data_IF_928078723411
#
_entry.id   IF_928078723411
#
_cell.length_a   1.000
_cell.length_b   1.000
_cell.length_c   1.000
_cell.angle_alpha   90.00
_cell.angle_beta   90.00
_cell.angle_gamma   90.00
#
_symmetry.space_group_name_H-M   'P 1'
#
loop_
_entity.id
_entity.type
_entity.pdbx_description
1 polymer ?
#
# COMPACT_ATOMS: atom_id res chain seq x y z
N UNK A 1 8.08 -64.36 57.53
CA UNK A 1 7.21 -63.79 56.56
C UNK A 1 8.16 -62.71 56.31
N UNK A 2 8.80 -62.72 54.97
CA UNK A 2 9.26 -61.51 54.19
C UNK A 2 7.99 -61.44 52.65
N UNK A 3 7.42 -59.92 53.29
CA UNK A 3 6.71 -59.48 52.06
C UNK A 3 8.10 -59.49 50.87
N UNK A 4 8.05 -59.72 50.22
CA UNK A 4 9.07 -59.46 48.70
C UNK A 4 8.20 -58.34 48.10
N UNK A 5 8.59 -56.72 47.85
CA UNK A 5 8.12 -56.20 47.52
C UNK A 5 8.26 -55.99 46.39
N UNK A 6 6.83 -56.35 45.50
CA UNK A 6 6.69 -56.46 44.06
C UNK A 6 7.39 -55.54 43.24
N UNK A 7 8.98 -55.55 42.34
CA UNK A 7 9.22 -54.69 41.89
C UNK A 7 8.53 -54.18 40.66
N UNK A 8 7.46 -54.66 40.17
CA UNK A 8 6.53 -54.17 39.24
C UNK A 8 5.82 -52.36 39.25
N UNK A 9 5.24 -52.11 40.25
CA UNK A 9 4.84 -50.72 40.41
C UNK A 9 6.20 -49.64 40.09
N UNK A 10 7.23 -50.09 40.18
CA UNK A 10 8.29 -48.79 40.23
C UNK A 10 8.23 -49.15 38.35
N UNK A 11 8.63 -49.67 38.13
CA UNK A 11 9.21 -49.98 36.75
C UNK A 11 7.93 -49.55 35.60
N UNK A 12 6.71 -49.82 36.11
CA UNK A 12 5.58 -49.49 35.52
C UNK A 12 5.69 -48.10 35.70
N UNK A 13 5.81 -47.06 36.98
CA UNK A 13 5.81 -45.39 37.04
C UNK A 13 6.46 -44.77 36.31
N UNK A 14 7.90 -45.92 35.53
CA UNK A 14 8.94 -45.38 35.10
C UNK A 14 8.79 -45.25 33.72
N UNK A 15 8.48 -46.14 33.31
CA UNK A 15 7.63 -46.15 31.59
C UNK A 15 6.80 -45.34 31.33
N UNK A 16 5.89 -45.34 32.14
CA UNK A 16 4.93 -44.14 32.22
C UNK A 16 5.40 -43.12 32.32
N UNK A 17 6.19 -42.38 32.64
CA UNK A 17 6.90 -40.48 32.87
C UNK A 17 7.87 -40.69 31.92
N UNK A 18 8.55 -41.97 30.98
CA UNK A 18 9.57 -41.84 29.91
C UNK A 18 8.21 -41.53 29.22
N UNK A 19 7.07 -42.21 28.93
CA UNK A 19 6.33 -42.36 27.96
C UNK A 19 5.65 -40.48 27.58
N UNK A 20 5.32 -40.41 28.70
CA UNK A 20 4.63 -39.08 28.76
C UNK A 20 5.61 -37.69 28.17
N UNK A 21 7.21 -38.07 28.82
CA UNK A 21 8.10 -37.06 28.55
C UNK A 21 8.75 -36.53 27.16
N UNK A 22 8.15 -38.19 26.69
CA UNK A 22 8.62 -38.69 25.10
C UNK A 22 7.03 -38.26 24.15
N UNK A 23 6.25 -38.03 24.64
CA UNK A 23 4.58 -37.39 24.08
C UNK A 23 5.17 -36.44 24.07
N UNK A 24 5.33 -35.67 24.91
CA UNK A 24 6.01 -33.95 25.18
C UNK A 24 7.00 -33.86 24.25
N UNK A 25 8.07 -34.27 24.21
CA UNK A 25 9.07 -34.03 23.51
C UNK A 25 8.50 -33.85 21.90
N UNK A 26 7.93 -34.92 21.64
CA UNK A 26 7.82 -35.28 20.03
C UNK A 26 6.49 -34.74 19.74
N UNK A 27 5.72 -34.15 20.64
CA UNK A 27 4.22 -33.56 20.43
C UNK A 27 4.53 -31.74 20.08
N UNK A 28 5.73 -31.37 20.63
CA UNK A 28 6.29 -29.87 21.02
C UNK A 28 6.70 -29.23 19.26
N UNK A 29 7.17 -30.99 18.77
CA UNK A 29 8.16 -30.86 17.40
C UNK A 29 7.18 -31.32 16.77
N UNK A 30 5.93 -31.53 16.89
CA UNK A 30 4.75 -31.39 15.25
C UNK A 30 3.77 -30.31 15.36
N UNK A 31 3.69 -29.48 16.83
CA UNK A 31 3.39 -28.28 16.45
C UNK A 31 4.45 -27.50 15.83
N UNK A 32 5.30 -27.75 14.77
CA UNK A 32 6.02 -26.71 13.89
C UNK A 32 4.86 -25.90 13.10
N UNK A 33 5.36 -24.44 13.48
CA UNK A 33 4.55 -23.00 12.66
C UNK A 33 3.59 -23.44 11.82
N UNK A 34 2.19 -23.84 11.99
CA UNK A 34 1.31 -23.08 11.27
C UNK A 34 1.60 -23.19 9.52
N UNK A 35 1.51 -23.80 8.42
CA UNK A 35 1.90 -23.07 7.03
C UNK A 35 0.93 -22.38 6.74
N UNK A 36 0.45 -21.44 7.22
CA UNK A 36 -0.12 -20.12 7.12
C UNK A 36 0.43 -19.57 6.55
N UNK A 37 0.36 -18.79 4.97
CA UNK A 37 1.25 -17.63 4.67
C UNK A 37 0.95 -16.81 5.48
N UNK A 38 2.20 -15.63 6.03
CA UNK A 38 2.17 -14.27 6.38
C UNK A 38 1.28 -13.57 6.13
N UNK A 39 -0.01 -13.38 5.87
CA UNK A 39 -0.59 -12.27 5.22
C UNK A 39 0.13 -10.41 5.42
N UNK A 40 0.83 -11.03 4.17
CA UNK A 40 2.16 -9.30 4.25
C UNK A 40 1.02 -8.73 4.02
N UNK A 41 0.51 -7.36 4.70
CA UNK A 41 -0.46 -6.01 4.74
C UNK A 41 0.03 -5.54 3.73
N UNK A 42 -0.63 -4.95 2.48
CA UNK A 42 -0.04 -3.88 1.58
C UNK A 42 0.59 -2.97 1.93
N UNK A 43 0.33 -2.32 3.01
CA UNK A 43 0.86 -1.03 4.00
C UNK A 43 1.05 -1.53 5.44
N UNK A 44 1.38 -0.33 5.75
CA UNK A 44 2.04 0.02 6.99
C UNK A 44 1.10 -0.47 8.23
N UNK A 45 1.68 -1.25 9.55
CA UNK A 45 0.90 -1.76 10.78
C UNK A 45 0.28 -0.76 11.37
N UNK A 46 -1.02 -0.84 11.72
CA UNK A 46 -1.43 0.43 12.51
C UNK A 46 -1.98 0.18 14.30
N UNK A 47 -0.69 1.05 14.66
CA UNK A 47 0.00 1.28 15.95
C UNK A 47 -0.96 1.91 17.27
N UNK A 48 -2.10 2.52 16.74
CA UNK A 48 -3.07 3.27 17.34
C UNK A 48 -4.28 3.21 17.29
N UNK A 49 -5.65 3.01 18.09
CA UNK A 49 -6.78 2.89 17.78
C UNK A 49 -7.42 4.12 16.97
N UNK A 50 -6.55 5.73 17.53
CA UNK A 50 -6.97 6.64 16.82
C UNK A 50 -5.73 7.38 16.36
N UNK A 51 -5.02 6.44 15.81
CA UNK A 51 -3.83 7.11 15.15
C UNK A 51 -4.13 7.49 13.77
N UNK A 52 -3.03 8.08 13.02
CA UNK A 52 -2.84 7.52 11.43
C UNK A 52 -2.39 6.03 10.86
N UNK A 53 -3.13 5.73 10.15
CA UNK A 53 -2.34 4.77 9.85
C UNK A 53 -1.10 4.79 8.54
N UNK A 54 0.26 4.67 9.11
CA UNK A 54 1.23 4.61 8.05
C UNK A 54 1.16 3.55 7.07
N UNK A 55 2.08 4.10 5.55
CA UNK A 55 2.54 3.82 4.63
C UNK A 55 1.56 2.90 3.99
N UNK A 56 0.39 3.61 3.57
CA UNK A 56 -0.91 3.43 3.24
C UNK A 56 -0.71 2.60 1.60
N UNK A 57 -1.65 1.73 1.62
CA UNK A 57 -1.89 0.67 0.54
C UNK A 57 -1.95 1.45 -0.87
N UNK A 58 -2.65 2.87 -1.08
CA UNK A 58 -3.14 3.52 -1.70
C UNK A 58 -3.06 5.16 -1.27
N UNK A 59 -2.45 5.93 -2.25
CA UNK A 59 -2.17 7.59 -2.24
C UNK A 59 -3.92 8.16 -2.21
N UNK A 60 -3.92 8.81 -0.68
CA UNK A 60 -5.16 9.87 -0.68
C UNK A 60 -4.45 11.33 -1.07
N UNK A 61 -5.17 12.30 -1.92
CA UNK A 61 -4.19 13.04 -2.66
C UNK A 61 -4.55 14.23 -0.85
N UNK A 62 -3.26 14.80 -0.59
CA UNK A 62 -3.23 16.03 0.10
C UNK A 62 -2.82 15.35 1.31
N UNK A 63 -2.62 14.07 1.56
CA UNK A 63 -2.57 13.27 2.93
C UNK A 63 -1.23 12.49 3.15
N UNK A 64 -0.13 12.83 2.19
CA UNK A 64 1.20 12.29 2.17
C UNK A 64 2.30 13.33 2.25
N UNK A 65 3.19 14.02 3.27
CA UNK A 65 4.08 15.09 2.92
C UNK A 65 5.20 14.56 1.92
N UNK A 66 5.23 15.24 0.99
CA UNK A 66 6.38 14.72 -0.16
C UNK A 66 7.71 15.49 0.70
N UNK A 67 8.64 14.29 0.75
CA UNK A 67 10.10 14.31 1.25
C UNK A 67 10.93 14.87 0.24
N UNK A 68 11.88 15.79 0.34
CA UNK A 68 13.02 16.71 -0.48
C UNK A 68 13.69 15.74 -1.94
N UNK A 69 14.12 14.40 -1.00
CA UNK A 69 14.68 13.35 -2.28
C UNK A 69 13.61 12.74 -2.69
N UNK A 70 12.43 12.52 -2.68
CA UNK A 70 11.14 12.48 -3.41
C UNK A 70 10.48 13.31 -5.06
N UNK A 71 10.19 12.13 -5.75
CA UNK A 71 8.76 12.57 -6.58
C UNK A 71 7.83 11.68 -6.76
N UNK A 72 6.66 12.59 -6.41
CA UNK A 72 5.83 11.76 -7.04
C UNK A 72 5.19 12.18 -8.41
N UNK A 73 4.62 11.16 -9.11
CA UNK A 73 4.02 10.86 -10.42
C UNK A 73 2.22 10.76 -10.56
N UNK A 74 1.49 11.51 -10.96
CA UNK A 74 0.08 11.05 -10.85
C UNK A 74 -0.80 11.20 -12.21
N UNK A 75 -0.73 9.94 -12.74
CA UNK A 75 -1.82 9.49 -14.30
C UNK A 75 -2.92 10.44 -13.86
N UNK A 76 -2.83 11.62 -14.32
CA UNK A 76 -4.36 12.27 -14.39
C UNK A 76 -5.30 12.25 -15.68
N UNK A 77 -4.60 11.52 -16.37
CA UNK A 77 -5.31 10.60 -18.23
C UNK A 77 -4.22 10.30 -18.84
N UNK A 78 -4.62 9.04 -18.89
CA UNK A 78 -3.93 7.54 -19.82
C UNK A 78 -4.77 7.10 -21.46
N UNK A 79 -5.60 7.97 -21.63
CA UNK A 79 -6.57 7.74 -23.22
C UNK A 79 -5.77 8.72 -23.96
N UNK A 80 -7.22 8.32 -25.06
CA UNK A 80 -7.29 8.40 -26.32
C UNK A 80 -8.07 10.12 -26.83
N UNK A 81 -7.81 10.31 -28.07
CA UNK A 81 -8.98 11.36 -28.61
C UNK A 81 -10.21 10.27 -28.12
N UNK A 82 -10.36 9.52 -28.88
CA UNK A 82 -11.79 8.70 -28.27
C UNK A 82 -12.39 9.44 -26.43
N UNK A 83 -13.08 10.06 -26.16
CA UNK A 83 -13.18 10.15 -25.12
C UNK A 83 -14.02 8.79 -24.66
N UNK A 84 -13.35 8.49 -23.17
CA UNK A 84 -13.86 7.73 -22.18
C UNK A 84 -13.82 7.97 -20.56
N UNK A 85 -15.39 7.74 -20.48
CA UNK A 85 -15.35 7.60 -18.85
C UNK A 85 -14.24 7.77 -17.70
N UNK A 86 -14.13 6.32 -17.97
CA UNK A 86 -12.52 5.34 -16.91
C UNK A 86 -11.64 6.07 -17.78
N UNK A 87 -11.15 6.93 -18.50
CA UNK A 87 -10.05 7.00 -18.68
C UNK A 87 -9.92 8.43 -19.53
N UNK A 88 -9.22 9.80 -18.65
CA UNK A 88 -9.34 10.59 -19.55
C UNK A 88 -8.37 11.09 -20.50
N UNK A 89 -7.87 11.69 -21.47
CA UNK A 89 -6.58 11.73 -22.16
C UNK A 89 -5.30 12.35 -21.30
N UNK A 90 -4.59 12.17 -22.55
CA UNK A 90 -3.08 12.01 -21.96
C UNK A 90 -3.17 13.76 -20.71
N UNK A 91 -2.30 13.46 -19.11
CA UNK A 91 -1.79 13.92 -18.32
C UNK A 91 -1.24 13.46 -17.24
N UNK A 92 -0.04 14.37 -17.15
CA UNK A 92 0.56 13.62 -16.18
C UNK A 92 0.95 14.96 -15.03
N UNK A 93 0.86 14.86 -13.53
CA UNK A 93 0.96 15.49 -12.29
C UNK A 93 2.74 15.01 -12.02
N UNK A 94 3.43 15.49 -12.11
CA UNK A 94 4.85 16.07 -11.33
C UNK A 94 5.23 16.68 -10.24
N UNK A 95 4.97 15.71 -9.34
CA UNK A 95 5.41 16.49 -7.70
C UNK A 95 6.54 16.44 -7.25
N UNK A 96 7.40 17.28 -6.95
CA UNK A 96 8.99 17.43 -6.68
C UNK A 96 9.35 17.63 -4.80
N UNK A 97 9.96 17.37 -4.37
CA UNK A 97 10.31 17.62 -2.78
C UNK A 97 11.10 18.99 -2.29
N UNK A 98 11.05 19.70 -3.94
CA UNK A 98 11.80 21.08 -3.47
C UNK A 98 10.70 21.79 -3.32
N UNK A 99 8.94 21.55 -3.55
CA UNK A 99 8.03 22.00 -3.94
C UNK A 99 7.26 22.24 -5.07
N UNK A 100 8.04 22.18 -6.30
CA UNK A 100 7.75 22.66 -7.32
C UNK A 100 6.60 21.46 -8.02
N UNK A 101 5.90 21.89 -9.27
CA UNK A 101 4.56 21.06 -9.78
C UNK A 101 4.92 21.75 -11.02
N UNK A 102 4.90 20.13 -11.94
CA UNK A 102 4.46 20.26 -13.76
C UNK A 102 3.58 19.84 -14.04
N UNK A 103 2.78 20.21 -14.99
CA UNK A 103 2.17 19.63 -15.63
C UNK A 103 2.41 18.73 -16.83
N UNK A 104 2.43 17.67 -17.29
CA UNK A 104 2.95 17.31 -19.05
C UNK A 104 1.47 16.58 -19.28
N UNK A 105 1.45 17.52 -20.91
CA UNK A 105 -0.20 17.82 -21.31
C UNK A 105 -1.26 17.69 -20.30
N UNK A 106 -2.26 18.25 -20.79
CA UNK A 106 -3.86 18.65 -19.77
C UNK A 106 -4.63 18.01 -21.13
N UNK A 107 -4.75 17.25 -21.22
CA UNK A 107 -5.67 16.65 -22.59
C UNK A 107 -7.35 16.45 -22.07
N UNK A 108 -8.10 16.46 -22.93
CA UNK A 108 -9.74 16.51 -22.92
C UNK A 108 -9.84 15.99 -21.50
N UNK A 109 -10.79 15.92 -20.71
CA UNK A 109 -10.97 15.48 -19.40
C UNK A 109 -10.32 15.22 -18.30
N UNK A 110 -9.12 15.41 -18.28
CA UNK A 110 -7.82 15.67 -17.42
C UNK A 110 -8.33 16.25 -15.97
N UNK A 111 -8.92 17.38 -16.79
CA UNK A 111 -8.77 18.75 -15.19
C UNK A 111 -10.03 17.91 -13.99
N UNK A 112 -10.37 17.47 -14.42
CA UNK A 112 -11.51 16.79 -13.43
C UNK A 112 -10.86 15.53 -12.98
N UNK A 113 -9.63 15.04 -12.88
CA UNK A 113 -8.61 14.29 -12.80
C UNK A 113 -7.56 15.10 -11.36
N UNK A 114 -7.03 16.10 -12.23
CA UNK A 114 -6.37 17.13 -11.60
C UNK A 114 -6.78 17.93 -10.23
N UNK A 115 -8.10 18.73 -10.99
CA UNK A 115 -8.92 18.66 -9.53
C UNK A 115 -9.17 18.21 -8.42
N UNK A 116 -9.43 16.62 -8.02
CA UNK A 116 -9.53 16.08 -7.50
C UNK A 116 -7.93 15.41 -6.23
N UNK A 117 -7.05 16.16 -6.79
CA UNK A 117 -5.26 16.16 -5.81
C UNK A 117 -5.28 17.23 -4.88
N UNK A 118 -6.51 18.04 -5.23
CA UNK A 118 -6.61 18.96 -3.76
C UNK A 118 -5.45 20.32 -3.69
N UNK A 119 -4.42 20.00 -5.44
CA UNK A 119 -3.75 21.17 -5.01
C UNK A 119 -4.36 22.37 -5.41
N UNK A 120 -3.79 23.50 -5.04
CA UNK A 120 -4.59 24.91 -4.85
C UNK A 120 -3.62 25.43 -6.55
N UNK A 121 -4.26 25.60 -7.33
CA UNK A 121 -4.31 25.68 -8.38
C UNK A 121 -2.86 27.11 -8.95
N UNK A 122 -2.80 27.68 -7.76
CA UNK A 122 -1.58 28.60 -8.09
C UNK A 122 -0.30 27.83 -8.05
N UNK A 123 -0.44 26.48 -7.74
CA UNK A 123 1.30 25.96 -7.75
C UNK A 123 1.00 24.91 -8.63
N UNK A 124 -0.27 25.31 -10.21
CA UNK A 124 0.19 23.97 -11.16
C UNK A 124 0.53 25.57 -12.13
N UNK A 125 1.55 26.39 -12.40
CA UNK A 125 1.57 27.36 -12.92
C UNK A 125 2.50 26.68 -13.83
N UNK A 126 2.88 25.94 -14.36
CA UNK A 126 3.79 25.23 -15.26
C UNK A 126 3.50 24.15 -15.54
N UNK A 127 2.97 24.51 -17.23
CA UNK A 127 2.20 23.49 -18.47
C UNK A 127 3.39 23.24 -19.13
N UNK A 128 3.50 21.76 -19.42
CA UNK A 128 4.15 21.48 -21.03
C UNK A 128 3.52 20.63 -21.70
N UNK A 129 3.49 21.26 -23.16
CA UNK A 129 2.38 20.13 -24.30
C UNK A 129 3.07 19.89 -24.88
N UNK A 130 3.71 18.60 -25.02
CA UNK A 130 4.15 17.59 -25.72
C UNK A 130 3.72 17.62 -27.28
N UNK A 131 2.70 17.79 -27.92
CA UNK A 131 1.63 18.78 -29.34
C UNK A 131 0.48 19.07 -29.12
N UNK A 132 0.11 19.58 -29.90
CA UNK A 132 -1.21 20.98 -30.39
C UNK A 132 -2.34 19.23 -30.01
N UNK A 133 -2.61 18.24 -30.08
CA UNK A 133 -3.75 17.47 -30.26
C UNK A 133 -4.97 17.83 -29.29
N UNK A 134 -5.87 17.66 -29.22
CA UNK A 134 -7.15 17.71 -28.01
C UNK A 134 -6.76 17.11 -26.98
N UNK A 135 -6.10 15.69 -27.30
CA UNK A 135 -5.79 14.91 -26.07
C UNK A 135 -4.75 14.91 -25.49
N UNK A 136 -4.36 15.66 -25.57
CA UNK A 136 -2.62 17.09 -25.12
C UNK A 136 -2.71 17.92 -24.43
N UNK A 137 -3.66 18.43 -25.11
CA UNK A 137 -4.44 20.35 -24.80
C UNK A 137 -5.54 20.72 -24.38
N UNK A 138 -6.38 19.47 -24.41
CA UNK A 138 -7.82 20.58 -24.49
C UNK A 138 -8.77 20.95 -23.40
N UNK A 139 -8.17 20.31 -22.12
CA UNK A 139 -8.18 20.85 -21.51
C UNK A 139 -7.44 21.90 -20.34
N UNK A 140 -6.76 22.63 -21.38
CA UNK A 140 -5.97 23.70 -20.75
C UNK A 140 -6.94 25.32 -20.74
N UNK A 141 -8.06 25.47 -21.16
CA UNK A 141 -8.78 26.45 -21.24
C UNK A 141 -9.49 26.13 -19.68
N UNK A 142 -9.85 24.86 -19.35
CA UNK A 142 -10.67 24.42 -18.01
C UNK A 142 -9.67 25.02 -16.67
N UNK A 143 -7.98 24.94 -17.27
CA UNK A 143 -7.06 25.11 -15.68
C UNK A 143 -6.89 26.51 -16.20
N UNK A 144 -6.60 27.24 -17.46
CA UNK A 144 -6.73 28.76 -17.12
C UNK A 144 -7.90 29.30 -16.75
N UNK A 145 -9.08 29.52 -16.70
CA UNK A 145 -10.24 30.20 -16.35
C UNK A 145 -10.92 29.22 -15.31
N UNK A 146 -10.68 28.00 -14.77
CA UNK A 146 -10.83 27.63 -13.23
C UNK A 146 -9.94 27.93 -12.25
N UNK A 147 -8.69 28.41 -12.81
CA UNK A 147 -8.09 28.85 -11.97
C UNK A 147 -6.11 28.36 -11.80
#
# INVERSE_FOLDING_TARGET
>A
MRKVKEPGFFIMLIVLSAGIAIGIYFGDRQMGDSAVPSAEAAGGEVTSPTGEAPDRYVYYPGTEELKKNEIRVTACGTGMPAARRGQAASCWLIETGNGDKFLFDIGTGSMANVAALMIPYQYLDKVFLSHLHTDHMGDIDALWAGG
#
